data_IF_346956584470
#
_entry.id   IF_346956584470
#
_cell.length_a   1.000
_cell.length_b   1.000
_cell.length_c   1.000
_cell.angle_alpha   90.00
_cell.angle_beta   90.00
_cell.angle_gamma   90.00
#
_symmetry.space_group_name_H-M   'P 1'
#
loop_
_entity.id
_entity.type
_entity.pdbx_description
1 polymer ?
#
# COMPACT_ATOMS: atom_id res chain seq x y z
N UNK A 1 7.87 13.26 -4.60
CA UNK A 1 8.15 11.81 -4.52
C UNK A 1 7.53 10.76 -4.56
N UNK A 2 6.12 10.98 -4.39
CA UNK A 2 5.27 9.37 -4.43
C UNK A 2 5.32 9.59 -6.46
N UNK A 3 4.89 10.70 -7.10
CA UNK A 3 4.66 10.21 -8.47
C UNK A 3 6.19 9.61 -8.68
N UNK A 4 7.17 9.85 -8.89
CA UNK A 4 8.86 9.31 -9.06
C UNK A 4 8.65 8.16 -8.76
N UNK A 5 8.28 7.51 -7.80
CA UNK A 5 7.95 6.30 -6.99
C UNK A 5 7.62 5.42 -7.81
N UNK A 6 6.33 5.35 -8.48
CA UNK A 6 5.73 4.57 -9.88
C UNK A 6 6.50 4.47 -10.93
N UNK A 7 7.49 5.77 -11.56
CA UNK A 7 8.19 5.09 -12.52
C UNK A 7 9.62 4.30 -11.79
N UNK A 8 10.02 4.33 -10.51
CA UNK A 8 11.34 3.51 -10.24
C UNK A 8 10.83 2.29 -9.68
N UNK A 9 9.34 1.76 -9.70
CA UNK A 9 8.78 0.28 -9.19
C UNK A 9 8.86 -0.01 -7.23
N UNK A 10 8.88 1.39 -6.40
CA UNK A 10 9.53 1.39 -4.94
C UNK A 10 8.32 2.84 -4.82
N UNK A 11 7.09 1.85 -5.32
CA UNK A 11 6.03 2.84 -4.08
C UNK A 11 5.25 2.55 -3.32
N UNK A 12 5.39 1.33 -3.11
CA UNK A 12 5.19 0.83 -1.68
C UNK A 12 6.01 1.17 -0.59
N UNK A 13 7.04 1.30 -0.97
CA UNK A 13 8.03 1.43 0.50
C UNK A 13 7.36 3.25 0.40
N UNK A 14 8.12 3.84 -0.51
CA UNK A 14 7.95 5.25 -0.63
C UNK A 14 6.36 5.57 0.09
N UNK A 15 5.37 5.05 0.22
CA UNK A 15 3.89 5.68 0.08
C UNK A 15 3.89 5.05 1.83
N UNK A 16 4.21 4.51 2.53
CA UNK A 16 4.59 3.87 4.04
C UNK A 16 5.73 4.83 4.11
N UNK A 17 6.93 5.13 3.71
CA UNK A 17 7.45 6.60 4.57
C UNK A 17 6.82 7.87 4.65
N UNK A 18 5.93 8.37 3.66
CA UNK A 18 5.37 9.31 3.08
C UNK A 18 4.03 9.45 4.76
N UNK A 19 3.75 8.06 4.67
CA UNK A 19 2.85 8.55 5.96
C UNK A 19 3.21 8.56 7.12
N UNK A 20 4.43 7.94 7.47
CA UNK A 20 4.94 7.66 8.87
C UNK A 20 5.91 9.18 9.02
N UNK A 21 6.16 10.10 7.91
CA UNK A 21 6.82 11.76 8.23
C UNK A 21 5.72 12.47 8.21
N UNK A 22 4.30 11.95 8.08
CA UNK A 22 3.27 12.74 7.89
C UNK A 22 2.38 12.32 9.76
N UNK A 23 3.04 11.66 10.41
CA UNK A 23 2.61 11.43 11.81
C UNK A 23 3.71 12.44 13.28
N UNK A 24 3.51 12.52 14.00
CA UNK A 24 4.04 12.51 15.13
C UNK A 24 5.25 11.79 15.44
N UNK A 25 6.15 12.21 15.87
CA UNK A 25 7.37 10.89 16.74
C UNK A 25 7.17 9.31 16.82
N UNK A 26 7.41 8.51 16.02
CA UNK A 26 7.12 7.52 16.07
C UNK A 26 7.80 6.72 17.37
N UNK A 27 8.78 7.41 17.40
CA UNK A 27 9.69 6.89 18.92
C UNK A 27 9.18 7.43 20.05
N UNK A 28 9.08 6.91 21.22
CA UNK A 28 8.77 7.66 23.07
C UNK A 28 9.98 7.04 23.51
N UNK A 29 10.32 8.23 24.19
CA UNK A 29 11.55 7.74 25.36
C UNK A 29 11.54 7.89 26.85
N UNK A 30 11.09 7.09 27.57
CA UNK A 30 10.65 7.93 29.02
C UNK A 30 11.60 7.80 29.98
N UNK A 31 12.03 8.66 30.86
CA UNK A 31 13.26 9.60 31.78
C UNK A 31 13.47 7.99 32.33
N UNK A 32 12.83 7.01 32.75
CA UNK A 32 13.55 6.40 33.33
C UNK A 32 13.87 4.82 33.17
N UNK A 33 13.99 4.81 31.37
CA UNK A 33 14.17 4.03 30.19
C UNK A 33 14.45 3.80 29.64
N UNK A 34 15.63 5.95 28.96
CA UNK A 34 16.16 6.06 28.26
C UNK A 34 17.15 4.89 27.76
N UNK A 35 18.13 4.55 28.52
CA UNK A 35 19.35 3.57 28.02
C UNK A 35 18.85 2.37 27.32
N UNK A 36 17.69 1.47 27.81
CA UNK A 36 16.44 0.82 26.91
C UNK A 36 15.80 1.12 25.62
N UNK A 37 15.62 1.99 25.81
CA UNK A 37 15.10 2.68 24.66
C UNK A 37 15.89 2.99 23.42
N UNK A 38 17.03 3.76 23.62
CA UNK A 38 18.21 4.29 23.11
C UNK A 38 18.49 2.43 22.02
N UNK A 39 18.76 1.52 23.21
CA UNK A 39 19.43 0.59 22.53
C UNK A 39 18.32 -0.42 22.06
N UNK A 40 17.25 -0.31 21.86
CA UNK A 40 15.96 -0.91 21.02
C UNK A 40 15.84 0.24 19.82
N UNK A 41 16.04 1.53 19.76
CA UNK A 41 16.21 2.31 18.98
C UNK A 41 17.06 1.76 17.32
N UNK A 42 18.42 2.12 18.58
CA UNK A 42 19.62 1.17 17.83
C UNK A 42 19.48 -0.15 16.86
N UNK A 43 18.57 -0.72 17.53
CA UNK A 43 18.62 -2.36 17.19
C UNK A 43 17.91 -2.50 15.43
N UNK A 44 17.13 -1.08 15.63
CA UNK A 44 16.18 -0.58 14.30
C UNK A 44 16.27 0.05 13.66
N UNK A 45 17.95 0.90 13.99
CA UNK A 45 18.47 1.61 13.11
C UNK A 45 19.11 1.26 11.73
N UNK A 46 18.77 1.42 10.55
CA UNK A 46 19.45 1.13 9.15
C UNK A 46 20.62 2.23 8.67
N UNK A 47 21.44 1.90 8.42
CA UNK A 47 23.01 2.62 8.10
C UNK A 47 22.49 3.59 7.41
N UNK A 48 21.68 2.58 5.94
CA UNK A 48 21.56 3.32 5.01
C UNK A 48 20.71 5.05 4.89
N UNK A 49 20.14 4.91 6.76
CA UNK A 49 19.32 6.31 6.80
C UNK A 49 17.71 6.25 7.53
N UNK A 50 17.58 7.35 7.90
CA UNK A 50 16.56 7.45 9.23
C UNK A 50 14.72 6.73 8.13
N UNK A 51 14.83 7.10 7.02
CA UNK A 51 13.87 7.43 6.19
C UNK A 51 13.73 5.50 5.89
N UNK A 52 14.91 4.46 5.81
CA UNK A 52 15.22 3.29 5.77
C UNK A 52 15.02 3.16 6.93
N UNK A 53 14.89 3.59 8.21
CA UNK A 53 14.41 3.20 9.56
C UNK A 53 13.24 3.23 9.96
N UNK A 54 12.62 4.07 9.42
CA UNK A 54 10.82 4.28 9.70
C UNK A 54 10.21 3.08 8.32
N UNK A 55 11.07 2.73 7.37
CA UNK A 55 10.52 1.57 6.61
C UNK A 55 10.42 0.38 7.57
N UNK A 56 11.53 0.21 8.14
CA UNK A 56 11.88 -1.04 8.68
C UNK A 56 11.48 -1.25 9.74
N UNK A 57 10.90 -0.31 10.76
CA UNK A 57 9.79 -0.23 12.02
C UNK A 57 8.15 -0.37 11.52
N UNK A 58 8.02 0.04 10.32
CA UNK A 58 6.58 0.02 9.74
C UNK A 58 6.49 -1.83 9.52
N UNK A 59 7.22 -2.26 8.85
CA UNK A 59 7.67 -3.59 8.05
C UNK A 59 7.93 -4.80 9.52
N UNK A 60 8.62 -4.23 10.05
CA UNK A 60 8.51 -5.33 11.29
C UNK A 60 7.29 -5.07 12.62
N UNK A 61 6.78 -3.97 12.67
CA UNK A 61 5.25 -4.48 13.14
C UNK A 61 4.36 -5.00 12.71
N UNK A 62 4.46 -4.69 10.93
CA UNK A 62 3.36 -5.52 10.27
C UNK A 62 3.77 -6.85 10.55
N UNK A 63 4.96 -7.50 10.34
CA UNK A 63 5.35 -8.88 10.31
C UNK A 63 4.76 -9.46 11.85
N UNK A 64 4.92 -8.61 12.62
CA UNK A 64 4.52 -8.98 14.12
C UNK A 64 2.82 -9.19 14.08
N UNK A 65 2.13 -8.62 13.33
CA UNK A 65 0.55 -9.18 12.86
C UNK A 65 0.25 -7.57 13.58
N UNK A 66 0.71 -6.66 13.52
CA UNK A 66 0.63 -5.20 14.19
C UNK A 66 0.28 -5.44 16.02
N UNK A 67 1.23 -6.13 16.64
CA UNK A 67 0.83 -6.59 17.97
C UNK A 67 1.40 -4.95 18.71
N UNK A 68 0.23 -5.02 20.02
CA UNK A 68 0.34 -3.41 20.62
C UNK A 68 1.82 -3.87 21.90
N UNK A 69 1.68 -5.20 21.69
CA UNK A 69 2.96 -5.98 22.68
C UNK A 69 4.43 -5.34 22.46
N UNK A 70 4.55 -5.61 20.67
CA UNK A 70 5.60 -5.39 19.81
C UNK A 70 5.90 -4.33 20.34
N UNK A 71 5.04 -3.09 20.00
CA UNK A 71 5.36 -2.06 20.11
C UNK A 71 6.05 -0.97 21.57
N UNK A 72 5.39 -1.87 22.49
CA UNK A 72 5.89 -1.32 23.90
C UNK A 72 7.09 -1.85 24.19
N UNK A 73 7.73 -2.86 24.07
CA UNK A 73 8.81 -3.68 24.26
C UNK A 73 9.72 -2.91 23.32
N UNK A 74 9.71 -2.13 22.00
CA UNK A 74 10.44 -1.89 21.18
C UNK A 74 10.42 0.02 21.52
N UNK A 75 9.56 0.56 22.35
CA UNK A 75 9.56 2.08 22.55
C UNK A 75 8.96 2.21 21.06
N UNK A 76 8.05 2.23 20.46
CA UNK A 76 6.89 2.63 19.49
C UNK A 76 6.17 3.14 20.08
N UNK A 77 5.49 3.97 19.25
CA UNK A 77 3.72 4.63 19.58
C UNK A 77 2.65 4.25 19.09
N UNK A 78 2.32 3.26 19.16
CA UNK A 78 1.04 2.55 18.55
C UNK A 78 0.55 3.28 17.53
N UNK A 79 0.11 4.58 18.63
CA UNK A 79 -1.52 5.71 18.25
C UNK A 79 -0.41 6.37 16.67
N UNK A 80 0.79 6.67 16.59
CA UNK A 80 0.93 7.15 15.72
C UNK A 80 1.68 5.95 14.34
N UNK A 81 1.82 4.71 14.75
CA UNK A 81 1.68 3.57 13.56
C UNK A 81 0.30 3.47 13.37
N UNK A 82 -0.62 3.50 13.95
CA UNK A 82 -2.33 3.38 13.17
C UNK A 82 -2.44 4.55 12.43
N UNK A 83 -2.01 5.55 12.78
CA UNK A 83 -2.69 6.85 12.30
C UNK A 83 -1.97 6.83 11.17
N UNK A 84 -0.61 6.37 10.88
CA UNK A 84 0.38 5.73 9.62
C UNK A 84 -0.26 5.02 8.88
N UNK A 85 -0.59 4.12 9.18
CA UNK A 85 -1.88 3.17 8.31
C UNK A 85 -2.74 3.36 7.65
N UNK A 86 -3.53 4.25 8.47
CA UNK A 86 -4.79 4.90 7.83
C UNK A 86 -4.15 6.07 7.14
N UNK A 87 -3.47 6.87 6.99
CA UNK A 87 -3.11 7.69 6.27
C UNK A 87 -2.51 6.86 5.07
N UNK A 88 -1.47 6.04 5.34
CA UNK A 88 -1.48 4.82 4.14
C UNK A 88 -2.06 4.50 3.54
N UNK A 89 -3.79 4.15 4.04
CA UNK A 89 -4.46 3.67 3.25
C UNK A 89 -5.38 4.81 2.54
N UNK A 90 -5.74 5.61 2.93
CA UNK A 90 -5.77 6.94 2.14
C UNK A 90 -5.54 7.29 1.22
N UNK A 91 -3.97 7.98 1.04
CA UNK A 91 -2.96 7.94 -0.24
C UNK A 91 -3.01 6.85 -1.30
N UNK A 92 -3.45 5.52 -0.57
CA UNK A 92 -3.35 4.86 -1.42
C UNK A 92 -4.74 4.35 -2.14
N UNK A 93 -5.55 4.59 -1.73
CA UNK A 93 -7.21 5.14 -2.26
C UNK A 93 -7.52 6.47 -2.93
N UNK A 94 -6.12 7.37 -2.80
CA UNK A 94 -6.23 8.37 -3.80
C UNK A 94 -5.34 7.89 -4.78
N UNK A 95 -4.42 7.48 -4.47
CA UNK A 95 -3.07 7.02 -5.97
C UNK A 95 -4.18 5.78 -6.97
N UNK A 96 -5.58 5.17 -6.41
CA UNK A 96 -6.12 4.60 -6.82
C UNK A 96 -7.12 4.99 -7.91
N UNK A 97 -7.80 6.49 -7.51
CA UNK A 97 -8.32 7.44 -8.18
C UNK A 97 -8.16 8.90 -8.21
N UNK A 98 -7.71 8.77 -9.82
CA UNK A 98 -7.93 10.69 -10.34
C UNK A 98 -8.75 10.87 -11.64
N UNK A 99 -8.93 11.75 -11.59
CA UNK A 99 -9.14 12.85 -12.46
C UNK A 99 -7.87 13.21 -13.16
N UNK A 100 -7.78 13.31 -14.64
CA UNK A 100 -7.27 13.86 -15.59
C UNK A 100 -7.98 15.06 -16.51
N UNK A 101 -7.32 16.14 -16.84
CA UNK A 101 -7.60 16.76 -17.93
C UNK A 101 -7.22 16.45 -19.40
N UNK A 102 -6.66 15.76 -19.65
CA UNK A 102 -6.07 15.13 -21.03
C UNK A 102 -5.55 13.77 -20.93
N UNK A 103 -5.87 13.30 -22.03
CA UNK A 103 -5.38 11.96 -22.25
C UNK A 103 -4.49 12.15 -23.57
N UNK A 104 -3.54 11.86 -23.53
CA UNK A 104 -2.36 11.62 -25.03
C UNK A 104 -1.68 10.14 -25.34
N UNK A 105 -1.94 10.14 -26.59
CA UNK A 105 -1.93 8.89 -27.25
C UNK A 105 -0.52 8.61 -27.45
N UNK A 106 0.26 8.19 -27.48
CA UNK A 106 1.35 8.25 -28.13
C UNK A 106 1.71 6.33 -28.41
N UNK A 107 2.99 6.04 -28.20
CA UNK A 107 3.19 4.73 -28.10
C UNK A 107 2.98 4.18 -26.99
N UNK A 108 2.58 4.35 -25.86
CA UNK A 108 1.63 4.33 -24.94
C UNK A 108 0.85 5.59 -24.38
N UNK A 109 -0.68 5.41 -23.35
CA UNK A 109 -1.51 6.34 -22.94
C UNK A 109 -0.91 7.01 -21.67
N UNK A 110 -1.01 8.35 -22.03
CA UNK A 110 -0.39 9.44 -20.62
C UNK A 110 -1.49 10.42 -20.77
N UNK A 111 -1.53 10.30 -19.03
CA UNK A 111 -2.69 11.41 -18.32
C UNK A 111 -1.88 12.36 -17.84
N UNK A 112 -2.22 13.80 -18.42
CA UNK A 112 -1.80 14.88 -18.03
C UNK A 112 -2.72 15.53 -17.04
N UNK A 113 -2.55 16.55 -15.88
CA UNK A 113 -2.97 17.80 -15.62
C UNK A 113 -3.70 16.46 -14.22
N UNK A 114 -2.74 15.31 -13.87
CA UNK A 114 -3.45 14.47 -12.59
C UNK A 114 -3.92 14.82 -11.53
N UNK A 115 -4.76 14.75 -10.60
CA UNK A 115 -5.58 15.02 -9.55
C UNK A 115 -6.44 14.49 -8.90
N UNK A 116 -5.83 13.78 -7.86
CA UNK A 116 -6.14 12.90 -6.36
C UNK A 116 -8.10 13.39 -6.30
N UNK A 117 -8.56 12.71 -6.15
CA UNK A 117 -10.08 12.34 -5.75
C UNK A 117 -10.69 11.70 -5.05
N UNK A 118 -11.62 12.26 -3.67
CA UNK A 118 -12.26 10.80 -3.57
C UNK A 118 -13.53 11.10 -4.33
N UNK A 119 -14.17 9.55 -4.44
CA UNK A 119 -14.94 8.50 -5.09
C UNK A 119 -16.15 9.45 -4.63
N UNK A 120 -16.48 9.85 -3.52
CA UNK A 120 -18.19 9.91 -3.01
C UNK A 120 -18.23 11.24 -4.00
N UNK A 121 -17.00 12.89 -3.93
CA UNK A 121 -17.81 13.65 -5.07
C UNK A 121 -18.30 13.12 -6.06
N UNK A 122 -17.79 12.26 -6.75
CA UNK A 122 -18.38 12.06 -8.31
C UNK A 122 -19.66 11.58 -8.34
N UNK A 123 -20.40 10.91 -6.90
CA UNK A 123 -21.93 10.43 -6.50
C UNK A 123 -22.35 11.50 -6.43
N UNK A 124 -21.32 12.91 -5.29
CA UNK A 124 -22.42 13.86 -4.76
C UNK A 124 -22.91 14.80 -6.10
N UNK A 125 -21.47 15.27 -7.03
CA UNK A 125 -21.60 16.28 -7.79
C UNK A 125 -21.97 15.65 -8.98
N UNK A 126 -22.15 14.52 -9.70
CA UNK A 126 -22.09 13.66 -10.53
C UNK A 126 -23.59 12.24 -10.77
N UNK A 127 -24.39 12.51 -10.12
CA UNK A 127 -25.23 11.49 -9.88
C UNK A 127 -26.21 10.71 -11.06
N UNK A 128 -26.26 11.71 -11.50
CA UNK A 128 -26.74 10.94 -13.16
C UNK A 128 -25.77 10.59 -13.98
N UNK A 129 -24.49 9.90 -13.50
CA UNK A 129 -23.12 8.88 -14.17
C UNK A 129 -23.00 8.07 -13.41
N UNK A 130 -22.72 8.64 -12.06
CA UNK A 130 -22.41 7.80 -11.07
C UNK A 130 -23.23 6.66 -9.60
N UNK A 131 -22.95 5.93 -9.47
CA UNK A 131 -24.23 5.88 -8.42
C UNK A 131 -22.80 4.63 -7.15
N UNK A 132 -23.16 4.56 -5.90
CA UNK A 132 -22.69 3.58 -5.30
C UNK A 132 -23.35 2.00 -5.92
N UNK A 133 -22.28 1.14 -5.35
CA UNK A 133 -22.45 -0.09 -6.02
C UNK A 133 -23.34 -0.98 -4.57
N UNK A 134 -24.40 -1.39 -4.48
CA UNK A 134 -24.91 -2.38 -3.42
C UNK A 134 -23.82 -3.27 -3.28
N UNK A 135 -23.56 -3.43 -1.74
CA UNK A 135 -22.26 -4.33 -1.09
C UNK A 135 -22.83 -6.02 -0.96
N UNK A 136 -23.98 -5.59 -1.15
CA UNK A 136 -24.82 -7.44 -1.38
C UNK A 136 -24.33 -7.78 -2.72
N UNK A 137 -24.72 -6.89 -3.99
CA UNK A 137 -24.11 -8.00 -5.28
C UNK A 137 -23.09 -7.39 -6.30
N UNK A 138 -22.22 -8.60 -6.63
CA UNK A 138 -21.31 -8.25 -7.40
C UNK A 138 -21.72 -7.48 -8.80
N UNK A 139 -21.40 -6.33 -9.42
CA UNK A 139 -20.84 -6.13 -10.76
C UNK A 139 -21.05 -6.79 -11.52
N UNK A 140 -21.51 -7.02 -12.80
CA UNK A 140 -21.24 -7.79 -14.19
C UNK A 140 -20.00 -7.45 -14.52
N UNK A 141 -19.14 -6.69 -14.73
CA UNK A 141 -17.57 -6.38 -14.60
C UNK A 141 -17.14 -7.34 -13.65
N UNK A 142 -17.31 -7.22 -12.28
CA UNK A 142 -16.54 -7.92 -11.24
C UNK A 142 -17.08 -9.29 -10.90
N UNK A 143 -18.03 -9.95 -11.80
CA UNK A 143 -18.60 -11.04 -12.35
C UNK A 143 -17.78 -11.97 -12.73
N UNK A 144 -17.44 -11.11 -14.18
CA UNK A 144 -16.34 -11.64 -15.44
C UNK A 144 -15.10 -11.75 -15.21
N UNK A 145 -14.84 -10.75 -13.98
CA UNK A 145 -13.00 -11.34 -14.01
C UNK A 145 -12.93 -12.88 -13.72
N UNK A 146 -11.69 -13.19 -14.14
CA UNK A 146 -10.89 -14.19 -13.99
C UNK A 146 -9.48 -13.96 -13.01
N UNK A 147 -9.35 -14.72 -11.93
CA UNK A 147 -8.22 -14.65 -11.24
C UNK A 147 -7.16 -15.81 -12.48
N UNK A 148 -5.95 -14.89 -12.40
CA UNK A 148 -5.00 -16.23 -12.77
C UNK A 148 -3.57 -16.31 -11.33
N UNK A 149 -3.36 -17.49 -11.20
CA UNK A 149 -2.42 -17.66 -10.20
C UNK A 149 -1.28 -16.69 -10.97
N UNK A 150 0.05 -16.69 -9.57
CA UNK A 150 0.59 -16.17 -9.21
C UNK A 150 2.16 -16.63 -10.69
N UNK A 151 2.58 -15.84 -11.37
CA UNK A 151 3.31 -16.11 -12.27
C UNK A 151 4.71 -16.95 -11.61
N UNK A 152 4.68 -18.09 -12.13
CA UNK A 152 5.82 -19.05 -11.58
C UNK A 152 6.93 -19.13 -13.06
N UNK A 153 8.16 -19.17 -12.71
CA UNK A 153 9.08 -18.69 -13.85
C UNK A 153 9.64 -20.19 -14.00
N UNK A 154 9.81 -21.11 -13.38
CA UNK A 154 9.75 -22.76 -13.43
C UNK A 154 8.45 -23.78 -14.20
N UNK A 155 7.39 -23.34 -13.76
CA UNK A 155 6.10 -23.69 -14.65
C UNK A 155 5.73 -23.32 -16.25
N UNK A 156 5.55 -23.98 -16.66
CA UNK A 156 4.96 -23.40 -17.99
C UNK A 156 3.50 -23.09 -17.98
N UNK A 157 3.22 -22.07 -18.87
CA UNK A 157 1.95 -21.63 -18.50
C UNK A 157 0.61 -22.19 -18.77
N UNK A 158 -0.34 -21.74 -17.44
CA UNK A 158 -1.63 -22.93 -17.54
C UNK A 158 -1.50 -24.27 -17.56
N UNK A 159 -0.07 -24.40 -16.81
CA UNK A 159 0.27 -25.86 -16.70
C UNK A 159 -0.82 -26.58 -15.10
N UNK A 160 -1.22 -25.66 -14.65
CA UNK A 160 -1.62 -25.26 -13.66
C UNK A 160 -3.81 -26.38 -14.16
N UNK A 161 -4.16 -25.90 -15.23
CA UNK A 161 -5.20 -26.36 -15.79
C UNK A 161 -5.40 -27.57 -16.04
N UNK A 162 -6.18 -28.44 -15.28
CA UNK A 162 -7.20 -29.85 -15.36
C UNK A 162 -7.19 -30.63 -16.76
N UNK A 163 -7.80 -29.54 -17.35
CA UNK A 163 -7.83 -29.63 -19.33
C UNK A 163 -6.78 -30.07 -19.74
N UNK A 164 -5.39 -29.51 -19.28
CA UNK A 164 -4.45 -29.62 -20.05
C UNK A 164 -3.27 -30.67 -19.50
N UNK A 165 -3.18 -30.94 -18.12
CA UNK A 165 -3.41 -32.55 -17.44
C UNK A 165 -3.91 -33.61 -18.34
N UNK A 166 -5.01 -33.55 -18.84
CA UNK A 166 -5.63 -35.00 -19.23
C UNK A 166 -5.40 -35.15 -21.22
N UNK A 167 -4.88 -34.17 -21.54
CA UNK A 167 -4.07 -34.06 -23.14
C UNK A 167 -2.79 -34.74 -22.98
N UNK A 168 -1.99 -34.80 -21.59
CA UNK A 168 -1.15 -35.22 -21.47
C UNK A 168 -0.78 -36.99 -21.72
N UNK A 169 -1.58 -37.56 -20.84
CA UNK A 169 -2.40 -38.85 -20.24
C UNK A 169 -3.02 -39.54 -21.76
N UNK A 170 -2.95 -38.93 -22.62
CA UNK A 170 -3.56 -39.81 -23.96
C UNK A 170 -2.46 -39.70 -25.12
#
# INVERSE_FOLDING_TARGET
MLIMSVALQCSDEILTIVSLLSVQNVFYRPKDKQALADQKKAKLNQPEGDHLTLLAVYNNWKNNKFSNAWCYENFVQIRSLKKAQDIRKQLLGIMDRVIYQELVQTTKEYMREVTAIDPKWLVEFAPAFYKFSDPTKLSKLKKNQRLEPLYNKYEEPNSWRISRVRRRRN
#
